data_IF_308305534081
#
_entry.id   IF_308305534081
#
_cell.length_a   1.000
_cell.length_b   1.000
_cell.length_c   1.000
_cell.angle_alpha   90.00
_cell.angle_beta   90.00
_cell.angle_gamma   90.00
#
_symmetry.space_group_name_H-M   'P 1'
#
loop_
_entity.id
_entity.type
_entity.pdbx_description
1 polymer ?
#
# COMPACT_ATOMS: atom_id res chain seq x y z
N UNK A 1 -48.73 13.42 -36.30
CA UNK A 1 -48.09 12.36 -35.08
C UNK A 1 -46.95 13.68 -34.56
N UNK A 2 -47.25 13.84 -33.46
CA UNK A 2 -46.27 15.14 -32.42
C UNK A 2 -45.00 15.34 -33.31
N UNK A 3 -44.61 16.26 -33.08
CA UNK A 3 -43.57 17.40 -33.07
C UNK A 3 -42.97 17.52 -31.95
N UNK A 4 -41.60 16.64 -31.88
CA UNK A 4 -40.64 16.37 -30.86
C UNK A 4 -40.05 17.67 -30.74
N UNK A 5 -39.99 18.81 -30.08
CA UNK A 5 -39.40 19.82 -29.23
C UNK A 5 -38.30 19.37 -28.87
N UNK A 6 -36.91 18.85 -29.06
CA UNK A 6 -35.91 18.89 -28.71
C UNK A 6 -35.50 20.38 -27.60
N UNK A 7 -35.86 19.96 -26.83
CA UNK A 7 -35.24 20.62 -25.04
C UNK A 7 -33.99 21.37 -25.02
N UNK A 8 -33.29 22.01 -25.75
CA UNK A 8 -31.70 22.37 -24.96
C UNK A 8 -31.55 22.59 -23.71
N UNK A 9 -31.39 21.83 -23.10
CA UNK A 9 -30.69 21.98 -21.61
C UNK A 9 -30.17 23.08 -21.48
N UNK A 10 -30.52 24.38 -21.06
CA UNK A 10 -29.61 25.26 -20.83
C UNK A 10 -28.58 24.74 -20.01
N UNK A 11 -27.22 24.91 -20.25
CA UNK A 11 -26.05 24.70 -19.88
C UNK A 11 -25.77 25.96 -19.25
N UNK A 12 -25.76 25.97 -18.02
CA UNK A 12 -25.20 26.95 -16.69
C UNK A 12 -24.28 27.82 -16.92
N UNK A 13 -24.27 29.10 -16.60
CA UNK A 13 -23.05 29.68 -17.09
C UNK A 13 -21.89 29.68 -16.44
N UNK A 14 -20.72 29.73 -17.14
CA UNK A 14 -19.19 29.33 -16.36
C UNK A 14 -18.48 30.83 -15.69
N UNK A 15 -19.11 30.32 -14.39
CA UNK A 15 -17.98 30.39 -12.98
C UNK A 15 -17.36 32.08 -13.34
N UNK A 16 -18.42 33.09 -13.19
CA UNK A 16 -18.31 34.58 -12.91
C UNK A 16 -17.41 34.41 -11.45
N UNK A 17 -16.40 35.34 -11.27
CA UNK A 17 -15.42 35.08 -9.97
C UNK A 17 -16.60 36.25 -9.44
N UNK A 18 -17.39 36.25 -8.18
CA UNK A 18 -17.63 36.72 -7.53
C UNK A 18 -16.74 38.05 -7.09
N UNK A 19 -17.07 38.92 -6.87
CA UNK A 19 -16.61 40.21 -6.24
C UNK A 19 -16.39 40.16 -4.70
N UNK A 20 -15.67 40.95 -3.90
CA UNK A 20 -15.24 40.41 -2.74
C UNK A 20 -15.76 41.82 -2.30
N UNK A 21 -16.82 41.91 -0.91
CA UNK A 21 -17.53 42.69 -0.51
C UNK A 21 -16.68 43.46 0.67
N UNK A 22 -17.06 44.93 0.83
CA UNK A 22 -16.61 45.12 2.03
C UNK A 22 -16.31 44.60 3.75
N UNK A 23 -17.04 44.18 4.26
CA UNK A 23 -17.90 43.07 5.34
C UNK A 23 -16.74 41.69 5.07
N UNK A 24 -16.48 40.92 3.73
CA UNK A 24 -15.75 39.60 3.36
C UNK A 24 -14.40 40.33 3.81
N UNK A 25 -14.19 41.39 3.40
CA UNK A 25 -12.64 41.79 3.54
C UNK A 25 -11.99 42.29 4.67
N UNK A 26 -13.21 42.47 5.56
CA UNK A 26 -13.05 42.34 6.93
C UNK A 26 -12.95 41.77 7.91
N UNK A 27 -14.19 40.38 7.61
CA UNK A 27 -14.10 39.29 8.30
C UNK A 27 -12.25 38.62 7.99
N UNK A 28 -12.33 38.62 6.69
CA UNK A 28 -10.47 37.90 6.27
C UNK A 28 -9.55 38.81 7.01
N UNK A 29 -9.34 39.83 7.38
CA UNK A 29 -8.53 40.25 8.05
C UNK A 29 -8.35 39.93 8.93
N UNK A 30 -10.11 40.01 9.73
CA UNK A 30 -9.84 39.91 11.17
C UNK A 30 -9.55 37.99 11.47
N UNK A 31 -10.23 37.10 11.08
CA UNK A 31 -10.00 36.05 11.62
C UNK A 31 -9.02 35.29 10.42
N UNK A 32 -8.76 35.27 9.49
CA UNK A 32 -7.63 34.48 8.40
C UNK A 32 -6.61 34.07 9.47
N UNK A 33 -5.85 34.72 10.19
CA UNK A 33 -4.51 34.52 10.86
C UNK A 33 -5.22 33.35 11.92
N UNK A 34 -6.19 33.66 12.58
CA UNK A 34 -6.51 32.78 14.07
C UNK A 34 -7.46 31.77 13.00
N UNK A 35 -8.04 31.72 12.37
CA UNK A 35 -9.69 30.25 11.75
C UNK A 35 -8.86 29.78 10.33
N UNK A 36 -8.16 30.63 9.71
CA UNK A 36 -7.79 29.82 8.36
C UNK A 36 -8.64 30.20 7.67
N UNK A 37 -8.03 29.65 6.26
CA UNK A 37 -8.94 30.09 4.93
C UNK A 37 -10.31 28.97 4.71
N UNK A 38 -10.34 27.72 5.38
CA UNK A 38 -11.39 27.11 5.50
C UNK A 38 -12.93 27.77 6.41
N UNK A 39 -12.11 28.39 7.48
CA UNK A 39 -13.06 29.19 8.26
C UNK A 39 -13.98 30.39 7.55
N UNK A 40 -13.05 31.18 6.67
CA UNK A 40 -13.18 31.98 6.08
C UNK A 40 -14.28 31.65 4.74
N UNK A 41 -13.53 30.61 4.16
CA UNK A 41 -14.58 30.17 3.08
C UNK A 41 -15.88 29.82 3.36
N UNK A 42 -16.27 28.68 4.52
CA UNK A 42 -17.51 28.84 4.84
C UNK A 42 -18.44 29.99 5.35
N UNK A 43 -18.12 30.75 5.90
CA UNK A 43 -18.80 32.14 6.18
C UNK A 43 -19.29 33.00 4.85
N UNK A 44 -17.69 33.13 4.17
CA UNK A 44 -18.48 33.96 2.78
C UNK A 44 -18.90 33.77 1.48
N UNK A 45 -19.04 31.91 1.43
CA UNK A 45 -18.99 31.09 0.47
C UNK A 45 -17.73 31.57 -0.94
N UNK A 46 -16.97 31.84 -0.93
CA UNK A 46 -15.72 32.38 -1.42
C UNK A 46 -15.45 30.51 -1.78
N UNK A 47 -14.70 30.16 -2.84
CA UNK A 47 -13.51 29.27 -2.93
C UNK A 47 -12.76 28.94 -1.81
N UNK A 48 -12.64 27.65 -1.33
CA UNK A 48 -11.14 28.23 -0.28
C UNK A 48 -9.84 28.42 -1.09
N UNK A 49 -9.90 28.07 -2.68
CA UNK A 49 -8.37 28.93 -3.16
C UNK A 49 -8.59 30.08 -3.39
N UNK A 50 -9.96 30.74 -3.55
CA UNK A 50 -10.66 32.09 -3.92
C UNK A 50 -9.75 32.84 -2.35
N UNK A 51 -10.01 32.36 -1.89
CA UNK A 51 -9.59 32.99 -0.09
C UNK A 51 -8.39 33.22 0.67
N UNK A 52 -7.34 32.14 0.41
CA UNK A 52 -5.75 31.80 -0.05
C UNK A 52 -5.43 33.13 -0.86
N UNK A 53 -6.01 33.22 -2.01
CA UNK A 53 -5.68 33.98 -3.12
C UNK A 53 -5.91 35.64 -2.71
N UNK A 54 -6.60 36.06 -1.95
CA UNK A 54 -6.76 37.30 -1.35
C UNK A 54 -6.00 37.67 -0.44
N UNK A 55 -6.23 36.86 0.50
CA UNK A 55 -5.50 36.79 1.76
C UNK A 55 -3.71 37.08 1.50
N UNK A 56 -3.28 36.13 0.14
CA UNK A 56 -1.77 36.75 -0.08
C UNK A 56 -2.04 37.77 -0.77
N UNK A 57 -3.27 38.14 -1.91
CA UNK A 57 -2.83 39.33 -2.24
C UNK A 57 -3.30 40.72 -0.95
N UNK A 58 -3.11 40.80 -0.17
CA UNK A 58 -3.88 41.78 0.96
C UNK A 58 -2.19 41.48 2.07
N UNK A 59 -1.24 40.35 1.59
CA UNK A 59 -0.31 40.08 2.34
C UNK A 59 -0.28 39.32 4.04
N UNK A 60 -2.10 38.93 4.28
CA UNK A 60 -2.15 38.37 5.29
C UNK A 60 -1.87 36.78 5.34
N UNK A 61 -0.65 36.28 6.01
CA UNK A 61 -0.29 35.60 5.85
C UNK A 61 -1.10 34.83 7.19
N UNK A 62 -1.47 33.38 6.61
CA UNK A 62 -1.74 32.01 7.71
C UNK A 62 -1.09 31.93 8.88
N UNK A 63 -1.66 31.48 10.09
CA UNK A 63 -0.61 31.27 11.37
C UNK A 63 -0.16 29.66 11.13
N UNK A 64 -1.23 28.78 10.67
CA UNK A 64 -1.11 27.41 10.00
C UNK A 64 -0.07 26.76 9.28
N UNK A 65 0.54 28.11 8.25
CA UNK A 65 1.47 27.64 7.55
C UNK A 65 3.31 28.17 7.96
N UNK A 66 3.71 27.30 8.48
CA UNK A 66 4.53 26.46 8.97
C UNK A 66 5.86 27.64 8.38
N UNK A 67 6.61 28.76 8.62
CA UNK A 67 7.79 29.36 7.64
C UNK A 67 9.13 28.67 7.96
N UNK A 68 9.71 28.71 7.05
CA UNK A 68 11.24 28.68 7.11
C UNK A 68 11.86 29.26 7.71
N UNK A 69 12.79 28.64 8.88
CA UNK A 69 13.55 29.38 8.85
C UNK A 69 14.82 29.43 9.11
N UNK A 70 16.16 30.46 9.09
CA UNK A 70 17.16 30.48 8.27
C UNK A 70 17.74 29.40 8.67
N UNK A 71 17.89 28.95 9.95
CA UNK A 71 18.46 26.96 9.93
C UNK A 71 17.78 25.84 9.52
N UNK A 72 16.89 25.86 8.98
CA UNK A 72 15.84 25.17 8.15
C UNK A 72 16.72 25.13 6.97
N UNK A 73 16.62 26.46 5.91
CA UNK A 73 17.43 27.07 4.76
C UNK A 73 18.60 26.01 4.82
N UNK A 74 19.55 26.70 5.80
CA UNK A 74 20.64 26.31 5.85
C UNK A 74 21.28 24.63 6.18
N UNK A 75 20.54 24.08 6.76
CA UNK A 75 20.30 22.80 6.61
C UNK A 75 19.95 22.07 5.57
N UNK A 76 19.11 22.67 4.70
CA UNK A 76 18.76 22.14 3.37
C UNK A 76 19.84 21.96 2.23
N UNK A 77 20.43 23.95 2.67
CA UNK A 77 21.49 23.97 1.14
C UNK A 77 22.60 22.98 1.93
N UNK A 78 22.92 22.95 2.92
CA UNK A 78 24.24 21.59 3.06
C UNK A 78 23.41 20.16 2.60
N UNK A 79 22.35 19.63 2.95
CA UNK A 79 22.30 18.39 3.07
C UNK A 79 21.71 17.81 1.91
N UNK A 80 21.13 18.78 0.84
CA UNK A 80 20.39 18.50 -0.16
C UNK A 80 20.58 17.59 -1.32
N UNK A 81 22.13 17.71 -1.96
CA UNK A 81 23.07 16.80 -2.38
C UNK A 81 23.55 15.18 -1.77
N UNK A 82 23.17 15.46 -0.62
CA UNK A 82 23.96 14.43 -0.50
C UNK A 82 22.80 13.24 0.43
N UNK A 83 21.69 13.66 1.05
CA UNK A 83 20.95 12.75 1.70
C UNK A 83 19.49 13.03 0.88
N UNK A 84 18.95 11.71 1.02
CA UNK A 84 17.50 11.54 0.68
C UNK A 84 16.44 12.09 1.27
N UNK A 85 15.51 13.50 0.27
CA UNK A 85 14.73 13.93 0.58
C UNK A 85 13.95 13.98 1.96
N UNK A 86 13.29 12.37 1.32
CA UNK A 86 12.66 11.92 2.16
C UNK A 86 12.96 11.69 4.33
N UNK A 87 14.79 11.65 4.51
CA UNK A 87 15.76 11.52 5.38
C UNK A 87 15.55 12.78 5.91
N UNK A 88 15.81 13.78 5.09
CA UNK A 88 15.72 15.75 5.55
C UNK A 88 14.25 16.26 5.64
N UNK A 89 13.52 15.17 4.93
CA UNK A 89 11.68 15.95 5.66
C UNK A 89 11.53 15.41 6.87
N UNK A 90 12.21 14.63 7.42
CA UNK A 90 12.05 13.48 8.84
C UNK A 90 12.66 14.61 9.95
N UNK A 91 14.50 15.11 9.20
CA UNK A 91 14.68 15.84 10.02
C UNK A 91 14.43 16.79 10.70
N UNK A 92 13.62 17.68 9.46
CA UNK A 92 13.00 19.20 9.46
C UNK A 92 11.83 19.12 10.23
N UNK A 93 10.59 17.85 10.30
CA UNK A 93 9.65 17.88 11.09
C UNK A 93 8.68 18.81 9.80
N UNK A 94 9.18 18.04 8.29
CA UNK A 94 7.99 18.43 7.43
C UNK A 94 7.74 17.76 6.12
N UNK A 95 7.16 18.21 5.53
CA UNK A 95 6.65 17.21 4.38
C UNK A 95 7.41 17.55 3.04
N UNK A 96 7.99 15.89 2.81
CA UNK A 96 9.10 16.02 0.56
C UNK A 96 8.14 17.10 0.59
N UNK A 97 6.78 17.20 0.05
CA UNK A 97 6.32 18.18 -0.57
C UNK A 97 7.15 19.53 -0.17
N UNK A 98 6.80 19.74 1.11
CA UNK A 98 7.88 21.37 1.50
C UNK A 98 8.86 21.61 1.34
N UNK A 99 9.54 20.18 1.70
CA UNK A 99 10.94 20.20 1.12
C UNK A 99 11.16 20.37 0.04
N UNK A 100 10.91 19.95 -1.12
CA UNK A 100 10.65 19.81 -2.70
C UNK A 100 10.48 21.21 -3.05
N UNK A 101 8.86 22.21 -2.60
CA UNK A 101 8.86 23.62 -3.30
C UNK A 101 10.00 24.24 -2.41
N UNK A 102 10.48 24.19 -1.23
CA UNK A 102 11.55 24.66 -1.10
C UNK A 102 12.95 24.83 -1.41
N UNK A 103 13.05 23.53 -2.07
CA UNK A 103 14.67 23.13 -2.90
C UNK A 103 13.84 24.09 -4.31
N UNK A 104 13.43 24.23 -5.15
CA UNK A 104 12.72 24.58 -6.14
C UNK A 104 13.26 26.58 -5.72
N UNK A 105 12.71 26.57 -4.73
CA UNK A 105 12.68 28.65 -4.58
C UNK A 105 14.17 28.77 -4.59
N UNK A 106 15.05 27.72 -4.16
CA UNK A 106 16.57 27.71 -3.99
C UNK A 106 17.13 27.37 -4.81
N UNK A 107 16.89 27.03 -5.97
CA UNK A 107 17.27 26.78 -6.98
C UNK A 107 17.79 25.29 -7.24
N UNK A 108 18.03 25.04 -5.75
CA UNK A 108 18.90 23.19 -5.94
C UNK A 108 17.74 22.16 -5.97
N UNK A 109 16.35 22.14 -6.46
CA UNK A 109 15.72 21.33 -6.39
C UNK A 109 16.10 20.24 -7.76
N UNK A 110 16.72 19.06 -7.53
CA UNK A 110 16.88 18.06 -8.51
C UNK A 110 15.47 16.72 -8.73
N UNK A 111 14.79 17.02 -10.26
CA UNK A 111 13.90 16.24 -10.36
C UNK A 111 14.71 14.55 -10.12
N UNK A 112 13.89 13.82 -10.09
CA UNK A 112 14.19 12.38 -10.07
C UNK A 112 14.30 12.01 -11.77
N UNK A 113 14.94 11.57 -12.53
CA UNK A 113 14.89 11.26 -13.85
C UNK A 113 13.78 10.31 -14.01
N UNK A 114 12.67 11.28 -14.90
CA UNK A 114 11.37 10.43 -15.20
C UNK A 114 11.07 9.24 -15.84
N UNK A 115 12.31 8.81 -16.50
CA UNK A 115 12.40 8.06 -17.56
C UNK A 115 13.24 6.74 -17.25
N UNK A 116 13.47 5.88 -17.61
CA UNK A 116 14.78 4.58 -17.50
C UNK A 116 15.28 5.39 -18.56
N UNK A 117 16.92 5.04 -18.43
CA UNK A 117 17.83 5.28 -19.81
C UNK A 117 18.21 3.98 -20.12
N UNK A 118 18.40 4.30 -21.74
CA UNK A 118 18.99 3.19 -22.50
C UNK A 118 19.86 2.15 -21.80
N UNK A 119 20.96 2.79 -20.99
CA UNK A 119 21.95 1.81 -20.38
C UNK A 119 20.78 0.81 -19.14
N UNK A 120 20.40 1.41 -18.51
CA UNK A 120 19.44 0.67 -17.23
C UNK A 120 18.35 -0.29 -18.68
N UNK A 121 17.55 0.47 -19.32
CA UNK A 121 16.92 -1.19 -19.65
C UNK A 121 17.76 -1.92 -20.40
N UNK A 122 18.73 -1.29 -21.09
CA UNK A 122 19.97 -2.97 -21.61
C UNK A 122 20.22 -3.53 -20.34
N UNK A 123 20.89 -2.66 -19.03
CA UNK A 123 21.12 -4.01 -17.73
C UNK A 123 20.08 -4.57 -17.59
N UNK A 124 18.49 -3.74 -17.26
CA UNK A 124 17.71 -4.55 -16.85
C UNK A 124 17.09 -6.13 -18.06
N UNK A 125 17.42 -5.90 -19.53
CA UNK A 125 17.34 -7.36 -20.35
C UNK A 125 18.23 -7.93 -20.03
N UNK A 126 19.67 -8.43 -19.55
CA UNK A 126 20.55 -8.75 -19.51
C UNK A 126 20.48 -9.48 -17.78
N UNK A 127 20.46 -8.48 -17.09
CA UNK A 127 19.94 -9.49 -15.59
C UNK A 127 18.96 -9.70 -15.28
N UNK A 128 17.61 -9.23 -15.73
CA UNK A 128 16.51 -10.46 -15.70
C UNK A 128 16.18 -11.48 -16.33
N UNK A 129 17.14 -11.82 -17.19
CA UNK A 129 16.85 -13.44 -17.85
C UNK A 129 17.73 -14.00 -17.15
N UNK A 130 18.77 -13.26 -16.63
CA UNK A 130 20.17 -14.49 -15.75
C UNK A 130 18.92 -14.93 -14.45
N UNK A 131 19.17 -16.41 -14.15
CA UNK A 131 18.67 -17.11 -13.11
C UNK A 131 19.46 -16.50 -11.74
N UNK A 132 20.92 -16.32 -12.12
CA UNK A 132 21.78 -16.09 -10.66
C UNK A 132 21.39 -14.94 -10.07
N UNK A 133 20.26 -13.70 -10.44
CA UNK A 133 20.17 -12.60 -9.55
C UNK A 133 18.72 -12.98 -9.46
N UNK A 134 18.37 -12.48 -7.96
CA UNK A 134 16.99 -12.57 -7.11
C UNK A 134 16.89 -11.08 -8.16
N UNK A 135 15.35 -10.78 -7.69
CA UNK A 135 15.02 -9.43 -8.50
C UNK A 135 15.31 -8.63 -7.71
N UNK A 136 15.33 -8.41 -6.44
CA UNK A 136 16.13 -7.68 -5.39
C UNK A 136 17.60 -7.31 -5.11
N UNK A 137 18.21 -8.28 -6.16
CA UNK A 137 19.76 -7.73 -6.44
C UNK A 137 19.61 -7.20 -8.18
N UNK A 138 18.97 -7.74 -8.67
CA UNK A 138 18.67 -6.95 -10.06
C UNK A 138 18.25 -5.30 -9.81
N UNK A 139 17.70 -5.41 -8.87
CA UNK A 139 16.58 -3.55 -8.85
C UNK A 139 18.00 -2.95 -7.74
N UNK A 140 18.95 -3.85 -6.48
CA UNK A 140 19.67 -2.86 -6.28
C UNK A 140 21.04 -2.63 -7.10
N UNK A 141 21.46 -3.57 -8.09
CA UNK A 141 22.64 -3.55 -9.24
C UNK A 141 21.85 -1.97 -10.12
N UNK A 142 20.56 -1.90 -10.55
CA UNK A 142 20.05 -0.94 -11.03
C UNK A 142 19.54 0.30 -10.61
N UNK A 143 20.26 0.72 -8.72
CA UNK A 143 19.87 1.62 -8.09
C UNK A 143 18.16 1.64 -8.63
N UNK A 144 17.57 0.72 -8.17
CA UNK A 144 15.87 1.40 -8.62
C UNK A 144 15.17 0.21 -7.25
N UNK A 145 14.22 0.59 -7.34
CA UNK A 145 13.12 -0.30 -6.29
C UNK A 145 12.64 -1.71 -6.97
N UNK A 146 12.69 -2.80 -6.00
CA UNK A 146 12.32 -3.92 -6.26
C UNK A 146 10.66 -3.98 -7.26
N UNK A 147 9.78 -3.04 -7.25
CA UNK A 147 8.81 -2.43 -7.80
C UNK A 147 8.89 -2.22 -9.18
N UNK A 148 9.28 -1.07 -9.07
CA UNK A 148 9.96 -0.44 -10.38
C UNK A 148 10.74 -1.32 -11.30
N UNK A 149 11.75 -1.82 -11.09
CA UNK A 149 12.38 -2.59 -11.79
C UNK A 149 11.52 -3.92 -12.28
N UNK A 150 10.38 -4.89 -11.41
CA UNK A 150 9.66 -5.29 -12.48
C UNK A 150 8.66 -4.79 -12.76
N UNK A 151 8.06 -3.97 -12.88
CA UNK A 151 7.24 -3.08 -13.58
C UNK A 151 7.66 -2.89 -14.78
N UNK A 152 8.77 -2.16 -14.75
CA UNK A 152 9.46 -2.14 -16.01
C UNK A 152 10.23 -3.38 -17.08
N UNK A 153 10.33 -4.46 -16.33
CA UNK A 153 10.43 -5.69 -17.08
C UNK A 153 9.46 -6.16 -17.67
N UNK A 154 8.00 -6.30 -16.93
CA UNK A 154 6.65 -6.70 -17.10
C UNK A 154 6.51 -5.51 -18.91
N UNK A 155 6.53 -3.90 -18.55
CA UNK A 155 6.21 -3.80 -19.90
C UNK A 155 7.30 -3.80 -20.99
N UNK A 156 8.17 -4.08 -20.77
CA UNK A 156 9.57 -4.70 -22.04
C UNK A 156 8.80 -5.86 -22.38
N UNK A 157 7.73 -6.43 -21.71
CA UNK A 157 7.88 -8.10 -22.13
C UNK A 157 8.64 -9.10 -21.46
N UNK A 158 9.41 -8.60 -20.39
CA UNK A 158 10.92 -9.70 -20.06
C UNK A 158 9.90 -10.83 -19.44
N UNK A 159 9.67 -11.33 -20.08
CA UNK A 159 9.17 -12.65 -19.06
C UNK A 159 10.79 -13.44 -18.32
N UNK A 160 10.21 -13.25 -17.17
CA UNK A 160 11.28 -14.31 -15.89
C UNK A 160 11.59 -15.44 -16.16
N UNK A 161 12.31 -16.65 -16.40
CA UNK A 161 11.93 -17.96 -16.50
C UNK A 161 11.55 -17.82 -15.08
N UNK A 162 10.94 -18.85 -15.16
CA UNK A 162 10.26 -19.37 -13.74
C UNK A 162 11.70 -19.81 -12.55
N UNK A 163 11.59 -18.94 -12.06
CA UNK A 163 12.64 -19.37 -10.34
C UNK A 163 12.50 -20.58 -9.73
N UNK A 164 12.17 -21.27 -10.18
CA UNK A 164 12.22 -22.32 -9.50
C UNK A 164 13.96 -21.90 -9.10
N UNK A 165 14.30 -21.53 -8.13
CA UNK A 165 15.94 -21.84 -7.28
C UNK A 165 15.83 -23.14 -7.47
N UNK A 166 16.84 -23.60 -8.54
CA UNK A 166 17.20 -24.97 -8.69
C UNK A 166 17.65 -25.53 -7.25
N UNK A 167 16.54 -26.42 -6.52
CA UNK A 167 17.10 -26.65 -5.24
C UNK A 167 18.07 -27.47 -5.27
N UNK A 168 19.25 -26.80 -4.85
CA UNK A 168 20.59 -28.22 -4.55
C UNK A 168 20.23 -29.51 -4.01
N UNK A 169 21.11 -30.26 -3.93
CA UNK A 169 20.64 -31.49 -3.34
C UNK A 169 21.19 -31.33 -1.74
N UNK A 170 21.44 -30.82 -1.40
CA UNK A 170 22.31 -30.40 0.03
C UNK A 170 21.06 -29.43 0.19
N UNK A 171 20.16 -28.63 -0.12
CA UNK A 171 19.08 -27.84 0.30
C UNK A 171 17.87 -28.89 0.68
N UNK A 172 17.79 -29.42 -0.42
CA UNK A 172 16.08 -30.67 -0.40
C UNK A 172 16.81 -31.43 0.72
N UNK A 173 18.18 -31.87 1.11
CA UNK A 173 18.53 -33.12 2.29
C UNK A 173 18.12 -32.13 3.51
N UNK A 174 18.59 -30.54 3.52
CA UNK A 174 18.40 -30.00 4.99
C UNK A 174 17.16 -29.78 4.68
N UNK A 175 16.18 -29.37 4.06
CA UNK A 175 14.65 -29.50 4.41
C UNK A 175 14.05 -30.45 4.41
N UNK A 176 14.75 -31.94 4.03
CA UNK A 176 14.12 -33.30 4.82
C UNK A 176 14.44 -33.73 6.17
N UNK A 177 15.32 -33.17 6.47
CA UNK A 177 16.39 -33.53 7.56
C UNK A 177 15.41 -32.39 8.88
N UNK A 178 14.82 -31.30 8.70
CA UNK A 178 13.96 -30.69 9.25
C UNK A 178 12.69 -29.83 9.29
N UNK A 179 12.06 -30.56 8.46
CA UNK A 179 10.74 -30.02 8.34
C UNK A 179 9.53 -30.32 9.61
N UNK A 180 10.29 -31.12 10.09
CA UNK A 180 9.63 -31.80 11.48
C UNK A 180 10.20 -31.53 12.83
N UNK A 181 11.11 -30.29 12.88
CA UNK A 181 12.34 -29.80 13.53
C UNK A 181 11.64 -28.24 13.87
N UNK A 182 11.98 -28.02 12.76
CA UNK A 182 11.51 -26.26 12.33
C UNK A 182 9.96 -26.15 11.40
N UNK A 183 9.98 -25.13 11.95
CA UNK A 183 9.08 -24.42 10.71
C UNK A 183 9.71 -24.21 9.72
N UNK A 184 8.59 -24.15 8.36
CA UNK A 184 8.89 -23.55 7.44
C UNK A 184 9.34 -22.07 7.46
N UNK A 185 9.62 -21.11 7.99
CA UNK A 185 9.84 -20.12 8.19
C UNK A 185 11.34 -20.24 8.57
N UNK A 186 11.58 -20.86 9.96
CA UNK A 186 13.05 -20.77 10.31
C UNK A 186 13.83 -21.62 9.08
N UNK A 187 13.24 -22.60 8.36
CA UNK A 187 14.00 -23.01 7.28
C UNK A 187 14.35 -22.51 5.91
N UNK A 188 13.42 -21.44 6.10
CA UNK A 188 13.48 -20.28 4.76
C UNK A 188 14.72 -19.31 5.15
N UNK A 189 14.73 -19.41 6.81
CA UNK A 189 15.85 -18.16 7.02
C UNK A 189 17.07 -18.59 7.18
N UNK A 190 17.39 -20.18 7.39
CA UNK A 190 18.14 -20.53 7.21
C UNK A 190 18.77 -21.16 5.83
N UNK A 191 17.71 -21.30 4.79
CA UNK A 191 18.10 -21.33 3.69
C UNK A 191 18.24 -20.28 2.74
N UNK A 192 18.04 -19.09 3.35
CA UNK A 192 17.82 -17.32 2.77
C UNK A 192 16.72 -17.52 1.37
N UNK A 193 15.41 -18.21 1.92
CA UNK A 193 14.38 -18.38 1.09
C UNK A 193 13.26 -17.65 1.41
N UNK A 194 12.22 -17.79 0.97
CA UNK A 194 10.97 -17.75 1.56
C UNK A 194 10.08 -18.38 1.80
N UNK A 195 9.54 -18.59 3.08
CA UNK A 195 8.65 -19.28 3.50
C UNK A 195 7.78 -20.18 2.26
N UNK A 196 7.16 -19.57 1.23
CA UNK A 196 6.17 -20.05 0.05
C UNK A 196 7.36 -20.93 -0.84
N UNK A 197 8.31 -20.50 -0.75
CA UNK A 197 9.34 -21.48 -1.94
C UNK A 197 9.37 -23.04 -0.71
N UNK A 198 10.10 -22.65 0.64
CA UNK A 198 10.33 -23.80 1.20
C UNK A 198 8.81 -24.84 1.79
N UNK A 199 7.82 -23.99 1.71
CA UNK A 199 6.21 -24.85 1.57
C UNK A 199 5.99 -25.89 0.40
N UNK A 200 6.00 -24.48 -1.10
CA UNK A 200 5.67 -25.64 -2.04
C UNK A 200 6.58 -26.49 -2.71
N UNK A 201 8.09 -26.36 -2.28
CA UNK A 201 9.01 -27.65 -2.51
C UNK A 201 8.77 -28.68 -1.62
N UNK A 202 8.72 -28.70 -0.12
CA UNK A 202 8.16 -29.18 0.80
C UNK A 202 6.44 -30.61 0.23
N UNK A 203 6.01 -29.72 -0.12
CA UNK A 203 4.10 -30.17 -0.75
C UNK A 203 4.90 -30.78 -2.09
N UNK A 204 5.86 -30.50 -2.95
CA UNK A 204 5.97 -30.85 -3.89
C UNK A 204 6.86 -32.59 -3.24
N UNK A 205 7.54 -32.36 -2.18
CA UNK A 205 7.63 -34.19 -1.95
C UNK A 205 7.34 -34.66 -1.17
N UNK A 206 6.03 -34.07 -1.08
CA UNK A 206 4.97 -35.06 0.07
C UNK A 206 5.26 -34.99 1.94
N UNK A 207 6.01 -33.88 1.71
CA UNK A 207 6.63 -33.21 3.13
C UNK A 207 5.65 -32.75 4.06
N UNK A 208 4.81 -33.10 4.84
CA UNK A 208 3.91 -32.35 5.09
C UNK A 208 3.85 -32.56 6.77
N UNK A 209 3.87 -30.99 7.48
CA UNK A 209 4.50 -30.61 8.52
C UNK A 209 3.49 -31.25 9.43
N UNK A 210 2.22 -31.37 9.21
CA UNK A 210 1.20 -31.99 9.48
C UNK A 210 0.48 -33.41 9.29
N UNK A 211 0.10 -33.98 9.72
CA UNK A 211 -0.44 -35.54 9.22
C UNK A 211 -1.57 -35.27 8.28
N UNK A 212 -2.31 -36.59 7.88
CA UNK A 212 -2.95 -36.86 6.87
C UNK A 212 -3.94 -35.98 7.89
N UNK A 213 -5.33 -35.24 6.85
CA UNK A 213 -6.55 -34.68 8.08
C UNK A 213 -7.21 -36.31 8.35
N UNK A 214 -7.85 -35.67 9.22
CA UNK A 214 -8.76 -36.89 9.50
C UNK A 214 -9.77 -36.97 8.80
N UNK A 215 -10.47 -38.03 8.41
CA UNK A 215 -11.64 -38.25 7.61
C UNK A 215 -12.98 -37.64 8.86
N UNK A 216 -13.91 -37.07 8.32
CA UNK A 216 -15.37 -36.69 8.72
C UNK A 216 -15.83 -37.67 9.30
N UNK A 217 -16.58 -38.23 10.25
CA UNK A 217 -16.81 -39.48 9.98
C UNK A 217 -18.98 -39.27 10.67
N UNK A 218 -19.53 -40.31 10.08
CA UNK A 218 -20.73 -40.04 10.39
C UNK A 218 -21.17 -39.74 12.32
N UNK A 219 -20.58 -40.49 13.00
CA UNK A 219 -20.85 -39.62 14.22
C UNK A 219 -20.30 -38.72 14.49
N UNK A 220 -18.92 -37.91 14.18
CA UNK A 220 -18.43 -36.53 14.03
C UNK A 220 -19.76 -35.46 13.65
N UNK A 221 -20.74 -35.78 12.69
CA UNK A 221 -21.23 -34.91 11.85
C UNK A 221 -22.84 -35.15 12.74
N UNK A 222 -23.49 -36.45 13.78
CA UNK A 222 -24.22 -36.68 14.21
C UNK A 222 -24.06 -35.85 15.22
N UNK A 223 -22.68 -35.88 16.20
CA UNK A 223 -22.32 -35.06 16.94
C UNK A 223 -22.37 -33.31 17.10
N UNK A 224 -21.59 -33.19 15.51
CA UNK A 224 -21.70 -31.23 15.72
C UNK A 224 -23.38 -31.62 15.09
N UNK A 225 -24.08 -31.90 14.45
CA UNK A 225 -25.94 -31.99 14.37
C UNK A 225 -26.34 -31.14 15.97
N UNK A 226 -26.08 -32.53 16.67
CA UNK A 226 -26.87 -32.24 17.69
C UNK A 226 -26.05 -31.14 18.76
N UNK A 227 -25.26 -30.41 18.76
CA UNK A 227 -24.48 -29.66 19.47
C UNK A 227 -24.31 -28.49 19.52
N UNK A 228 -24.33 -28.09 17.90
CA UNK A 228 -23.69 -27.34 17.43
C UNK A 228 -24.51 -25.62 17.39
N UNK A 229 -24.20 -24.57 17.88
CA UNK A 229 -25.00 -23.43 18.14
C UNK A 229 -25.60 -24.02 19.80
N UNK A 230 -25.59 -25.56 20.53
CA UNK A 230 -26.35 -25.39 21.74
C UNK A 230 -25.33 -25.00 22.95
N UNK A 231 -24.08 -25.52 22.60
CA UNK A 231 -22.32 -25.41 23.39
C UNK A 231 -21.69 -24.77 22.19
N UNK A 232 -20.91 -24.24 23.12
CA UNK A 232 -19.36 -23.40 22.38
C UNK A 232 -19.13 -24.79 21.58
N UNK A 233 -19.05 -23.91 20.73
CA UNK A 233 -17.87 -24.35 19.54
C UNK A 233 -16.48 -25.11 20.04
N UNK A 234 -15.57 -24.55 20.87
CA UNK A 234 -14.62 -24.92 21.40
C UNK A 234 -14.92 -26.13 22.39
N UNK A 235 -15.80 -26.51 22.52
CA UNK A 235 -15.87 -27.53 23.68
C UNK A 235 -16.25 -28.95 22.73
N UNK A 236 -17.32 -28.20 21.51
CA UNK A 236 -17.42 -29.43 20.43
C UNK A 236 -15.67 -29.88 19.73
N UNK A 237 -15.16 -28.88 19.34
CA UNK A 237 -13.86 -28.99 18.99
C UNK A 237 -12.51 -30.03 19.86
N UNK A 238 -12.91 -29.30 20.97
CA UNK A 238 -12.27 -30.39 22.45
C UNK A 238 -12.46 -31.84 22.27
N UNK A 239 -13.52 -32.38 22.04
CA UNK A 239 -14.70 -33.22 22.36
C UNK A 239 -14.59 -33.93 20.86
N UNK A 240 -13.98 -33.67 19.43
CA UNK A 240 -13.80 -34.17 18.34
C UNK A 240 -12.24 -34.40 17.82
N UNK A 241 -11.33 -33.71 19.25
CA UNK A 241 -10.12 -33.59 18.87
C UNK A 241 -9.55 -32.54 17.73
N UNK A 242 -10.59 -31.49 17.14
CA UNK A 242 -10.07 -30.65 16.08
C UNK A 242 -10.04 -29.11 16.22
N UNK A 243 -9.89 -28.62 15.52
CA UNK A 243 -9.50 -27.35 15.44
C UNK A 243 -11.60 -26.80 15.44
N UNK A 244 -11.70 -25.49 16.34
CA UNK A 244 -12.65 -24.84 16.10
C UNK A 244 -12.97 -24.57 14.40
N UNK A 245 -12.08 -23.94 13.95
CA UNK A 245 -12.61 -23.13 12.36
C UNK A 245 -12.79 -25.23 11.87
N UNK A 246 -12.33 -26.19 12.23
CA UNK A 246 -12.83 -27.11 11.20
C UNK A 246 -14.20 -27.64 11.53
N UNK A 247 -14.63 -27.78 13.17
CA UNK A 247 -15.91 -27.80 13.34
C UNK A 247 -16.89 -26.30 12.28
N UNK A 248 -16.40 -25.48 12.52
CA UNK A 248 -17.56 -24.23 12.08
C UNK A 248 -17.48 -24.58 10.63
N UNK A 249 -16.51 -24.73 9.84
CA UNK A 249 -16.28 -25.19 8.27
C UNK A 249 -17.10 -26.42 8.10
N UNK A 250 -16.88 -27.32 8.69
CA UNK A 250 -18.01 -29.12 8.45
C UNK A 250 -19.52 -28.56 8.90
N UNK A 251 -19.84 -27.66 9.59
CA UNK A 251 -21.00 -27.11 10.16
C UNK A 251 -22.04 -26.78 8.77
N UNK A 252 -20.65 -26.03 7.75
CA UNK A 252 -21.47 -25.40 6.29
C UNK A 252 -22.37 -26.60 4.94
N UNK A 253 -21.69 -27.47 4.62
CA UNK A 253 -21.86 -28.77 4.31
C UNK A 253 -22.97 -29.55 5.00
N UNK A 254 -23.21 -29.54 6.34
CA UNK A 254 -24.01 -29.90 7.34
C UNK A 254 -25.45 -29.25 7.09
N UNK A 255 -25.60 -28.09 6.56
CA UNK A 255 -26.54 -27.35 6.68
C UNK A 255 -26.90 -26.67 8.02
N UNK A 256 -26.10 -26.45 8.60
CA UNK A 256 -26.39 -25.73 10.32
C UNK A 256 -25.75 -24.97 10.60
N UNK A 257 -24.73 -24.04 9.29
CA UNK A 257 -23.76 -22.69 9.70
C UNK A 257 -25.04 -22.13 9.24
N UNK A 258 -24.87 -20.45 9.77
CA UNK A 258 -25.79 -19.49 9.14
C UNK A 258 -25.03 -18.87 7.99
N UNK A 259 -25.79 -18.48 7.26
CA UNK A 259 -25.24 -17.81 5.73
C UNK A 259 -24.88 -16.73 5.77
N UNK A 260 -24.72 -16.13 7.05
CA UNK A 260 -24.22 -14.90 7.31
C UNK A 260 -22.81 -14.57 8.03
N UNK A 261 -21.83 -14.92 6.79
CA UNK A 261 -20.29 -14.15 7.08
C UNK A 261 -19.57 -14.30 5.77
N UNK A 262 -20.26 -14.05 4.78
CA UNK A 262 -19.58 -13.68 3.45
C UNK A 262 -19.42 -12.11 3.37
N UNK A 263 -18.30 -11.70 3.83
CA UNK A 263 -17.04 -10.28 3.52
C UNK A 263 -18.37 -9.35 3.70
N UNK A 264 -18.60 -8.41 4.31
CA UNK A 264 -18.79 -6.88 4.34
C UNK A 264 -17.83 -6.41 3.84
N UNK A 265 -17.11 -6.12 2.77
CA UNK A 265 -16.53 -5.25 2.13
C UNK A 265 -16.25 -4.01 2.30
N UNK A 266 -15.56 -3.71 2.87
CA UNK A 266 -15.56 -1.37 3.52
C UNK A 266 -16.19 -1.31 2.06
N UNK A 267 -17.21 -0.51 2.30
CA UNK A 267 -17.27 1.02 1.32
C UNK A 267 -16.67 2.09 1.62
#
# INVERSE_FOLDING_TARGET
MAHKIRTEAIRKPQNMKRAWTKNELALLKKRYKEKGAKYVAKKTGHPFTSVIAKANSLGIKSAFVKRWSQFEVNYLLKNYSSKPVDSIARSLKRSVQSVNNKARQLDIFKPKPKTWSEEELKLLRELWVDKQYSIDEVAAKLGKTRAATHYHAWHMGLRRPQVWKFWKKEEVSYLKKNYKKKTYQEIAKDLGMTRIAVFQKARKMGLRLRGKPQPWTKEHDDYIRANYKKIPTREIAEKLGRSMDSVINRAGPLGISDKTRRYKAKK
#
